data_IF_307169563081
#
_entry.id   IF_307169563081
#
_cell.length_a   1.000
_cell.length_b   1.000
_cell.length_c   1.000
_cell.angle_alpha   90.00
_cell.angle_beta   90.00
_cell.angle_gamma   90.00
#
_symmetry.space_group_name_H-M   'P 1'
#
loop_
_entity.id
_entity.type
_entity.pdbx_description
1 polymer ?
#
# COMPACT_ATOMS: atom_id res chain seq x y z
N UNK A 1 -21.41 5.60 1.87
CA UNK A 1 -21.07 4.89 3.10
C UNK A 1 -20.30 3.42 2.90
N UNK A 2 -20.74 2.74 1.64
CA UNK A 2 -20.35 1.94 1.19
C UNK A 2 -18.38 1.49 1.08
N UNK A 3 -18.66 2.26 0.05
CA UNK A 3 -17.16 2.71 -0.69
C UNK A 3 -16.17 3.41 0.38
N UNK A 4 -16.40 3.86 1.62
CA UNK A 4 -15.62 4.24 2.80
C UNK A 4 -15.45 2.77 3.95
N UNK A 5 -16.52 2.06 3.97
CA UNK A 5 -16.18 0.83 4.51
C UNK A 5 -15.59 -0.30 3.61
N UNK A 6 -15.94 -0.62 2.18
CA UNK A 6 -14.77 -1.17 1.55
C UNK A 6 -12.99 -0.63 2.00
N UNK A 7 -13.14 0.65 1.48
CA UNK A 7 -11.54 1.59 1.54
C UNK A 7 -11.00 1.00 2.85
N UNK A 8 -11.30 1.12 3.81
CA UNK A 8 -11.52 0.94 4.86
C UNK A 8 -10.42 -0.89 5.14
N UNK A 9 -11.46 -1.78 5.15
CA UNK A 9 -11.37 -3.06 5.00
C UNK A 9 -9.91 -3.52 3.80
N UNK A 10 -10.30 -3.01 2.60
CA UNK A 10 -8.82 -3.33 1.59
C UNK A 10 -7.75 -2.78 2.34
N UNK A 11 -7.83 -1.41 2.96
CA UNK A 11 -6.32 -0.98 3.81
C UNK A 11 -5.80 -1.77 4.96
N UNK A 12 -6.90 -2.16 5.65
CA UNK A 12 -6.35 -3.29 6.96
C UNK A 12 -6.17 -4.65 5.90
N UNK A 13 -6.94 -5.44 5.64
CA UNK A 13 -5.81 -6.49 4.56
C UNK A 13 -4.93 -6.49 3.93
N UNK A 14 -4.68 -5.52 3.55
CA UNK A 14 -3.80 -5.00 2.40
C UNK A 14 -2.00 -4.62 3.83
N UNK A 15 -2.63 -4.06 4.64
CA UNK A 15 -1.37 -3.55 5.68
C UNK A 15 -1.18 -4.74 6.51
N UNK A 16 -2.59 -5.70 7.07
CA UNK A 16 -1.84 -7.17 7.59
C UNK A 16 -0.70 -8.40 6.83
N UNK A 17 -1.63 -8.12 5.60
CA UNK A 17 -0.42 -9.02 4.24
C UNK A 17 0.85 -8.38 3.97
N UNK A 18 0.98 -7.84 3.39
CA UNK A 18 1.84 -6.44 2.88
C UNK A 18 2.87 -6.33 4.10
N UNK A 19 3.00 -5.97 4.81
CA UNK A 19 3.47 -5.52 6.00
C UNK A 19 3.25 -6.05 7.46
N UNK A 20 2.01 -6.77 7.75
CA UNK A 20 2.39 -7.85 8.93
C UNK A 20 3.58 -9.17 8.57
N UNK A 21 3.01 -9.51 7.64
CA UNK A 21 3.20 -10.57 7.15
C UNK A 21 4.65 -11.09 6.09
N UNK A 22 4.31 -10.83 4.94
CA UNK A 22 5.60 -10.87 3.25
C UNK A 22 6.53 -9.59 3.97
N UNK A 23 6.29 -8.67 4.42
CA UNK A 23 7.51 -7.68 4.84
C UNK A 23 8.70 -8.27 5.90
N UNK A 24 7.34 -8.68 7.16
CA UNK A 24 8.56 -9.34 8.09
C UNK A 24 9.18 -10.24 7.91
N UNK A 25 8.72 -11.67 6.55
CA UNK A 25 9.78 -12.21 6.43
C UNK A 25 10.55 -11.79 5.25
N UNK A 26 10.54 -11.39 4.66
CA UNK A 26 11.61 -10.92 3.84
C UNK A 26 12.51 -9.79 4.54
N UNK A 27 12.38 -9.12 5.48
CA UNK A 27 13.12 -8.22 6.33
C UNK A 27 13.82 -9.33 7.35
N UNK A 28 13.17 -10.44 7.97
CA UNK A 28 13.96 -11.06 8.70
C UNK A 28 14.87 -12.31 7.99
N UNK A 29 14.91 -12.16 6.98
CA UNK A 29 15.60 -13.16 6.16
C UNK A 29 16.64 -12.48 5.17
N UNK A 30 16.34 -11.24 4.88
CA UNK A 30 17.45 -10.26 3.47
C UNK A 30 17.65 -8.72 4.34
N UNK A 31 16.98 -8.89 5.36
CA UNK A 31 17.68 -7.49 6.21
C UNK A 31 16.32 -6.67 5.13
N UNK A 32 16.72 -5.67 6.23
CA UNK A 32 15.69 -3.80 5.75
C UNK A 32 15.13 -3.42 4.59
N UNK A 33 16.60 -3.27 3.83
CA UNK A 33 16.66 -2.72 2.52
C UNK A 33 16.11 -3.86 1.47
N UNK A 34 16.59 -4.79 1.28
CA UNK A 34 16.24 -5.91 0.41
C UNK A 34 14.67 -6.66 1.01
N UNK A 35 14.39 -6.45 1.80
CA UNK A 35 12.99 -6.63 2.13
C UNK A 35 12.24 -6.49 2.08
N UNK A 36 12.37 -4.82 2.07
CA UNK A 36 11.52 -4.16 1.96
C UNK A 36 10.68 -3.19 0.48
N UNK A 37 12.37 -3.46 -0.21
CA UNK A 37 12.25 -3.44 -1.80
C UNK A 37 11.58 -4.15 -2.31
N UNK A 38 11.42 -5.66 -1.97
CA UNK A 38 10.55 -6.91 -2.76
C UNK A 38 9.75 -6.94 -1.77
N UNK A 39 8.85 -6.59 -0.69
CA UNK A 39 7.51 -6.14 -0.42
C UNK A 39 6.86 -5.13 -1.20
N UNK A 40 7.94 -3.81 -1.17
CA UNK A 40 7.11 -3.15 -2.01
C UNK A 40 6.93 -3.24 -3.61
N UNK A 41 7.48 -4.12 -4.47
CA UNK A 41 7.00 -4.98 -5.80
C UNK A 41 6.09 -5.78 -5.50
N UNK A 42 6.04 -7.15 -4.58
CA UNK A 42 4.83 -7.75 -4.32
C UNK A 42 3.48 -6.50 -4.53
N UNK A 43 3.36 -5.78 -3.16
CA UNK A 43 2.44 -4.78 -3.10
C UNK A 43 1.83 -3.55 -4.49
N UNK A 44 2.88 -3.56 -5.60
CA UNK A 44 2.28 -2.96 -6.98
C UNK A 44 1.55 -3.94 -7.70
N UNK A 45 2.12 -5.19 -7.33
CA UNK A 45 1.13 -6.31 -8.53
C UNK A 45 -0.47 -6.40 -8.73
N UNK A 46 -0.85 -5.71 -7.61
CA UNK A 46 -2.30 -6.15 -7.43
C UNK A 46 -2.81 -4.85 -8.45
N UNK A 47 -2.06 -3.98 -8.39
CA UNK A 47 -2.50 -2.40 -9.07
C UNK A 47 -2.01 -2.42 -10.33
N UNK A 48 -1.33 -3.43 -11.09
CA UNK A 48 -1.73 -3.70 -12.61
C UNK A 48 -2.65 -4.13 -12.54
N UNK A 49 -3.16 -5.21 -12.23
CA UNK A 49 -4.70 -6.02 -12.90
C UNK A 49 -5.50 -5.71 -12.92
N UNK A 50 -5.78 -4.53 -11.57
CA UNK A 50 -7.27 -3.92 -11.79
C UNK A 50 -7.24 -2.54 -12.68
N UNK A 51 -6.58 -2.45 -13.51
CA UNK A 51 -6.48 -1.95 -14.68
C UNK A 51 -6.37 -1.82 -15.97
N UNK A 52 -6.20 -3.33 -16.17
CA UNK A 52 -5.73 -3.81 -17.45
C UNK A 52 -6.76 -3.23 -18.83
N UNK A 53 -7.84 -2.49 -18.67
CA UNK A 53 -8.56 -1.18 -20.41
C UNK A 53 -7.99 -0.05 -19.98
N UNK A 54 -7.10 0.44 -18.89
CA UNK A 54 -6.93 1.74 -18.64
C UNK A 54 -5.42 2.33 -19.48
N UNK A 55 -5.45 3.31 -20.02
CA UNK A 55 -4.28 3.75 -20.43
C UNK A 55 -2.83 4.01 -19.85
N UNK A 56 -1.77 3.47 -20.57
CA UNK A 56 -0.20 2.43 -19.98
C UNK A 56 0.12 3.78 -19.26
N UNK A 57 -0.31 5.39 -19.31
CA UNK A 57 0.20 6.53 -18.56
C UNK A 57 -0.23 5.97 -16.95
N UNK A 58 -1.49 6.13 -17.56
CA UNK A 58 -2.78 5.95 -15.83
C UNK A 58 -2.13 4.75 -15.53
N UNK A 59 -1.97 3.36 -15.77
CA UNK A 59 -1.46 2.51 -15.26
C UNK A 59 0.20 2.46 -14.83
N UNK A 60 0.76 3.10 -15.14
CA UNK A 60 2.54 3.61 -14.47
C UNK A 60 2.61 4.12 -13.67
N UNK A 61 1.69 5.45 -13.50
CA UNK A 61 1.59 6.08 -12.31
C UNK A 61 1.09 5.76 -11.39
N UNK A 62 -0.25 4.79 -11.56
CA UNK A 62 -0.59 4.08 -10.66
C UNK A 62 0.25 3.31 -9.25
N UNK A 63 1.09 2.60 -10.19
CA UNK A 63 2.17 1.25 -9.90
C UNK A 63 3.44 2.37 -9.69
N UNK A 64 3.89 3.05 -10.07
CA UNK A 64 4.79 3.91 -9.45
C UNK A 64 4.27 4.28 -7.92
N UNK A 65 3.18 5.02 -8.04
CA UNK A 65 2.47 5.11 -6.59
C UNK A 65 2.67 3.81 -5.40
N UNK A 66 2.14 2.77 -6.01
CA UNK A 66 1.68 2.09 -5.33
C UNK A 66 3.24 1.31 -4.29
N UNK A 67 4.67 1.59 -5.46
CA UNK A 67 5.68 1.04 -4.91
C UNK A 67 6.26 2.33 -4.13
N UNK A 68 6.27 3.72 -4.29
CA UNK A 68 6.41 4.12 -3.56
C UNK A 68 5.99 4.20 -2.25
N UNK A 69 4.44 4.56 -2.25
CA UNK A 69 3.97 3.67 -0.50
C UNK A 69 3.90 2.75 -0.44
N UNK A 70 4.12 1.91 -1.08
CA UNK A 70 4.73 0.22 -0.46
C UNK A 70 6.59 0.53 0.28
N UNK A 71 7.09 1.45 0.00
CA UNK A 71 8.31 1.13 0.52
C UNK A 71 7.90 2.08 1.90
N UNK A 72 7.28 2.91 1.99
CA UNK A 72 7.39 4.65 2.64
C UNK A 72 6.74 3.71 4.36
N UNK A 73 5.49 3.11 3.62
CA UNK A 73 5.13 2.52 4.72
C UNK A 73 6.04 1.35 5.47
N UNK A 74 6.33 0.08 4.30
CA UNK A 74 7.14 -0.72 5.32
C UNK A 74 8.84 0.17 5.87
N UNK A 75 9.09 1.15 5.56
CA UNK A 75 9.73 1.82 6.17
C UNK A 75 9.49 2.40 7.54
N UNK A 76 8.19 3.16 7.64
CA UNK A 76 7.11 3.71 8.60
C UNK A 76 7.06 2.57 9.50
N UNK A 77 6.78 1.58 9.49
CA UNK A 77 6.48 0.02 10.30
C UNK A 77 7.73 -0.12 10.70
N UNK A 78 8.66 -0.58 9.92
CA UNK A 78 9.59 -1.62 10.19
C UNK A 78 10.76 -0.41 11.14
N UNK A 79 11.32 0.70 10.91
CA UNK A 79 12.53 1.20 11.64
C UNK A 79 11.43 3.25 12.32
N UNK A 80 10.45 3.45 12.18
CA UNK A 80 9.70 4.55 12.95
C UNK A 80 9.23 3.69 14.24
N UNK A 81 8.07 2.57 13.72
CA UNK A 81 7.43 1.93 14.41
C UNK A 81 7.48 0.89 15.07
N UNK A 82 8.78 0.21 15.19
CA UNK A 82 9.46 -0.74 15.55
C UNK A 82 8.61 -2.12 15.61
N UNK A 83 7.86 -1.79 14.24
CA UNK A 83 7.37 -3.22 13.31
C UNK A 83 5.61 -3.04 13.69
N UNK A 84 4.93 -2.13 14.27
CA UNK A 84 3.94 -1.79 13.94
C UNK A 84 3.29 -1.19 12.78
N UNK A 85 2.10 -1.84 12.65
CA UNK A 85 1.48 -1.94 11.40
C UNK A 85 0.18 -0.48 11.29
N UNK A 86 0.09 -0.79 13.10
CA UNK A 86 -1.19 0.44 13.46
C UNK A 86 -1.14 1.79 12.63
N UNK A 87 0.03 2.59 12.82
CA UNK A 87 0.14 3.48 12.15
C UNK A 87 0.29 3.74 10.46
N UNK A 88 0.74 2.63 9.71
CA UNK A 88 0.45 2.22 8.29
C UNK A 88 -0.95 2.18 8.22
N UNK A 89 -1.91 1.75 9.15
CA UNK A 89 -3.27 1.41 8.69
C UNK A 89 -3.89 2.36 8.72
N UNK A 90 -3.23 3.61 9.83
CA UNK A 90 -4.27 4.63 9.56
C UNK A 90 -3.83 5.53 8.87
N UNK A 91 -2.51 5.67 8.29
CA UNK A 91 -2.47 6.31 7.01
C UNK A 91 -3.31 5.74 6.09
N UNK A 92 -3.03 4.35 5.59
CA UNK A 92 -3.73 4.18 4.31
C UNK A 92 -4.95 4.05 4.71
N UNK A 93 -5.95 3.95 5.45
CA UNK A 93 -7.18 4.81 5.11
C UNK A 93 -7.22 5.65 5.29
N UNK A 94 -6.59 7.23 5.62
CA UNK A 94 -6.34 8.20 5.38
C UNK A 94 -6.48 8.54 4.21
N UNK A 95 -5.70 7.78 3.12
CA UNK A 95 -5.42 8.16 1.65
C UNK A 95 -6.76 7.68 0.82
N UNK A 96 -7.23 6.46 1.58
CA UNK A 96 -8.16 6.03 0.35
C UNK A 96 -9.63 6.84 0.94
N UNK A 97 -9.99 7.47 2.11
CA UNK A 97 -10.89 8.08 2.47
C UNK A 97 -10.52 9.56 1.03
N UNK A 98 -9.57 10.32 1.79
CA UNK A 98 -8.67 11.70 0.67
C UNK A 98 -9.24 11.27 -0.84
N UNK A 99 -8.90 10.27 -1.15
CA UNK A 99 -8.81 10.06 -2.80
C UNK A 99 -10.43 9.67 -2.90
N UNK A 100 -10.65 9.07 -2.18
CA UNK A 100 -12.69 9.06 -2.68
C UNK A 100 -12.98 10.27 -2.64
N UNK A 101 -12.61 11.27 -1.86
CA UNK A 101 -13.30 12.64 -2.07
C UNK A 101 -12.97 13.20 -3.13
N UNK A 102 -11.55 13.24 -2.92
CA UNK A 102 -11.40 13.69 -4.40
C UNK A 102 -11.84 13.17 -6.11
N UNK A 103 -12.14 12.15 -5.56
CA UNK A 103 -13.02 11.53 -7.19
C UNK A 103 -13.94 11.70 -7.10
N UNK A 104 -14.81 12.38 -5.79
CA UNK A 104 -15.93 13.34 -6.08
C UNK A 104 -16.32 14.52 -6.83
N UNK A 105 -14.96 15.23 -6.70
CA UNK A 105 -15.01 16.43 -7.00
C UNK A 105 -14.39 16.33 -8.53
N UNK A 106 -14.13 15.73 -8.61
CA UNK A 106 -12.94 15.84 -9.98
C UNK A 106 -14.07 15.17 -11.26
N UNK A 107 -14.78 14.42 -10.87
CA UNK A 107 -16.19 13.62 -11.56
C UNK A 107 -17.68 14.12 -11.28
#
# INVERSE_FOLDING_TARGET
MYALLYGLQTGIGEEILFRGFIGKRLVSKFGFLVGNIVQALIFAVPHILNFAATPILEITLCVLNALFIGYVFGYITEKIYNGSIIPSIMAHALINILSGLLLIFVF
#
